data_IF_609124997832
#
_entry.id   IF_609124997832
#
_cell.length_a   1.000
_cell.length_b   1.000
_cell.length_c   1.000
_cell.angle_alpha   90.00
_cell.angle_beta   90.00
_cell.angle_gamma   90.00
#
_symmetry.space_group_name_H-M   'P 1'
#
loop_
_entity.id
_entity.type
_entity.pdbx_description
1 polymer ?
#
# COMPACT_ATOMS: atom_id res chain seq x y z
N UNK A 1 3.72 -9.74 -17.32
CA UNK A 1 2.92 -8.94 -16.24
C UNK A 1 1.43 -8.71 -16.38
N UNK A 2 1.33 -8.09 -17.08
CA UNK A 2 -0.28 -7.56 -17.74
C UNK A 2 -1.05 -8.97 -17.39
N UNK A 3 -0.95 -9.98 -17.71
CA UNK A 3 -1.56 -10.80 -17.73
C UNK A 3 -1.69 -11.54 -16.21
N UNK A 4 -0.65 -11.75 -15.52
CA UNK A 4 -0.50 -12.21 -14.08
C UNK A 4 -1.14 -11.45 -13.39
N UNK A 5 -1.51 -9.45 -13.50
CA UNK A 5 -2.19 -8.69 -12.69
C UNK A 5 -3.71 -8.70 -13.25
N UNK A 6 -4.14 -9.28 -14.42
CA UNK A 6 -5.62 -9.16 -14.87
C UNK A 6 -5.67 -10.67 -14.26
N UNK A 7 -4.88 -11.81 -14.58
CA UNK A 7 -5.91 -13.03 -13.99
C UNK A 7 -5.52 -12.98 -12.43
N UNK A 8 -4.65 -12.24 -11.40
CA UNK A 8 -5.09 -12.29 -9.96
C UNK A 8 -5.83 -11.54 -9.50
N UNK A 9 -6.54 -10.41 -10.46
CA UNK A 9 -7.59 -9.46 -9.91
C UNK A 9 -8.87 -10.37 -10.57
N UNK A 10 -9.34 -10.87 -11.37
CA UNK A 10 -10.32 -11.96 -12.08
C UNK A 10 -10.39 -13.10 -11.46
N UNK A 11 -9.19 -13.63 -10.76
CA UNK A 11 -9.60 -15.16 -9.80
C UNK A 11 -10.59 -14.84 -8.57
N UNK A 12 -9.98 -13.91 -8.20
CA UNK A 12 -10.13 -14.05 -6.06
C UNK A 12 -10.35 -12.42 -5.81
N UNK A 13 -10.87 -12.28 -4.51
CA UNK A 13 -10.07 -11.15 -4.25
C UNK A 13 -9.07 -11.27 -3.05
N UNK A 14 -9.07 -12.11 -2.54
CA UNK A 14 -7.72 -12.90 -1.36
C UNK A 14 -6.62 -12.91 -2.91
N UNK A 15 -6.83 -12.89 -4.12
CA UNK A 15 -5.60 -13.67 -4.99
C UNK A 15 -4.49 -11.72 -5.59
N UNK A 16 -5.99 -10.92 -5.53
CA UNK A 16 -6.01 -9.57 -5.95
C UNK A 16 -5.27 -8.79 -4.43
N UNK A 17 -5.62 -9.07 -3.08
CA UNK A 17 -5.48 -8.62 -1.79
C UNK A 17 -3.76 -8.86 -1.62
N UNK A 18 -3.09 -10.15 -2.52
CA UNK A 18 -1.94 -10.63 -2.50
C UNK A 18 -0.94 -10.24 -3.42
N UNK A 19 -1.59 -9.91 -4.22
CA UNK A 19 -0.59 -9.18 -5.56
C UNK A 19 -0.50 -7.65 -5.16
N UNK A 20 -1.31 -7.14 -4.38
CA UNK A 20 -1.20 -5.62 -3.90
C UNK A 20 -0.27 -5.92 -2.53
N UNK A 21 -0.32 -6.50 -1.95
CA UNK A 21 0.95 -6.53 -0.97
C UNK A 21 2.13 -6.90 -0.95
N UNK A 22 2.31 -8.02 -2.55
CA UNK A 22 3.71 -8.08 -2.59
C UNK A 22 4.34 -6.52 -3.53
N UNK A 23 3.07 -6.30 -4.09
CA UNK A 23 3.12 -4.96 -4.98
C UNK A 23 3.89 -3.86 -3.59
N UNK A 24 3.54 -3.79 -2.66
CA UNK A 24 3.42 -2.81 -1.56
C UNK A 24 4.68 -3.28 -0.63
N UNK A 25 5.03 -4.01 -0.69
CA UNK A 25 6.22 -4.27 -0.26
C UNK A 25 7.84 -3.80 -1.01
N UNK A 26 7.19 -4.57 -2.50
CA UNK A 26 8.50 -4.39 -3.67
C UNK A 26 8.52 -2.92 -3.51
N UNK A 27 7.61 -2.23 -3.77
CA UNK A 27 7.66 -0.97 -4.12
C UNK A 27 7.92 0.48 -3.11
N UNK A 28 7.81 -0.38 -2.18
CA UNK A 28 8.13 0.80 -0.70
C UNK A 28 9.69 0.65 -0.80
N UNK A 29 10.27 -1.10 -0.84
CA UNK A 29 11.75 -1.29 -0.62
C UNK A 29 12.54 -0.21 -1.73
N UNK A 30 11.69 -0.32 -2.67
CA UNK A 30 12.47 0.61 -4.09
C UNK A 30 12.53 2.25 -3.64
N UNK A 31 11.22 2.32 -3.24
CA UNK A 31 11.14 3.87 -2.76
C UNK A 31 12.18 4.16 -1.38
N UNK A 32 12.67 3.80 -0.89
CA UNK A 32 13.31 3.75 0.38
C UNK A 32 14.73 3.71 -0.32
N UNK A 33 15.15 3.08 -1.17
CA UNK A 33 16.37 2.51 -2.47
C UNK A 33 16.28 4.30 -3.25
N UNK A 34 15.47 4.83 -3.64
CA UNK A 34 15.63 5.84 -4.27
C UNK A 34 15.84 6.74 -3.25
N UNK A 35 15.04 7.10 -1.98
CA UNK A 35 15.49 7.51 -1.10
C UNK A 35 16.77 8.05 -0.56
N UNK A 36 17.41 6.77 -0.07
CA UNK A 36 19.18 6.56 -0.20
C UNK A 36 20.09 7.78 -1.18
N UNK A 37 19.49 7.69 -2.09
CA UNK A 37 20.74 8.69 -3.34
C UNK A 37 20.32 9.97 -2.79
N UNK A 38 19.53 10.86 -2.26
CA UNK A 38 19.09 12.32 -1.71
C UNK A 38 20.23 12.11 -0.05
N UNK A 39 21.04 11.66 0.37
CA UNK A 39 21.51 11.11 1.57
C UNK A 39 21.28 10.97 2.81
N UNK A 40 19.64 10.88 2.39
CA UNK A 40 18.93 10.61 3.47
C UNK A 40 18.93 8.51 3.89
N UNK A 41 19.39 8.27 4.78
CA UNK A 41 19.25 6.93 5.17
C UNK A 41 17.82 6.33 5.98
N UNK A 42 16.91 5.82 5.68
CA UNK A 42 15.13 5.73 6.25
C UNK A 42 15.50 4.32 6.58
N UNK A 43 14.75 4.10 8.06
CA UNK A 43 14.65 2.37 8.24
C UNK A 43 13.64 2.04 6.62
N UNK A 44 14.11 0.91 6.27
CA UNK A 44 13.85 0.10 5.16
C UNK A 44 12.52 -0.89 5.43
N UNK A 45 12.83 -2.03 6.44
CA UNK A 45 12.37 -2.80 7.09
C UNK A 45 11.06 -2.76 7.37
N UNK A 46 11.14 -1.69 8.84
CA UNK A 46 10.23 -1.41 9.52
C UNK A 46 8.91 -0.91 8.92
N UNK A 47 9.34 0.28 8.29
CA UNK A 47 8.07 0.74 7.35
C UNK A 47 7.46 0.43 6.39
N UNK A 48 8.24 -0.35 6.04
CA UNK A 48 7.61 -1.40 5.10
C UNK A 48 6.75 -2.35 5.07
N UNK A 49 7.01 -3.09 6.32
CA UNK A 49 6.33 -4.04 7.51
C UNK A 49 4.85 -3.17 7.54
N UNK A 50 5.04 -1.45 8.23
CA UNK A 50 3.46 -0.98 8.57
C UNK A 50 3.11 -0.76 7.32
N UNK A 51 3.74 -0.53 5.64
CA UNK A 51 2.81 -0.26 4.86
C UNK A 51 2.06 -1.55 4.50
N UNK A 52 3.05 -2.89 4.32
CA UNK A 52 1.88 -4.12 3.95
C UNK A 52 1.14 -4.69 5.04
N UNK A 53 1.27 -4.09 6.41
CA UNK A 53 0.18 -4.45 7.18
C UNK A 53 -0.92 -3.59 6.90
N UNK A 54 -0.85 -2.32 6.31
CA UNK A 54 -1.93 -1.27 6.17
C UNK A 54 -3.07 -1.98 4.72
N UNK A 55 -2.12 -2.14 4.22
CA UNK A 55 -3.05 -2.99 2.71
C UNK A 55 -3.57 -4.13 3.01
N UNK A 56 -2.75 -5.01 3.99
CA UNK A 56 -3.61 -6.28 4.48
C UNK A 56 -4.53 -6.06 5.30
N UNK A 57 -4.88 -4.88 6.25
CA UNK A 57 -6.39 -4.76 7.21
C UNK A 57 -6.72 -3.83 6.52
N UNK A 58 -6.55 -2.90 6.02
CA UNK A 58 -7.65 -2.74 4.59
C UNK A 58 -8.39 -3.66 3.85
N UNK A 59 -8.00 -4.66 3.13
CA UNK A 59 -8.36 -5.47 2.81
C UNK A 59 -9.40 -6.15 3.51
N UNK A 60 -8.69 -6.75 5.13
CA UNK A 60 -9.61 -7.35 5.98
C UNK A 60 -10.91 -6.75 6.27
N UNK A 61 -10.99 -5.70 6.44
CA UNK A 61 -11.97 -4.66 6.81
C UNK A 61 -12.67 -4.40 5.93
N UNK A 62 -12.20 -4.44 4.61
CA UNK A 62 -13.34 -4.09 3.20
C UNK A 62 -13.92 -5.54 3.10
N UNK A 63 -13.38 -6.97 3.29
CA UNK A 63 -13.72 -7.75 3.41
C UNK A 63 -15.08 -8.32 4.44
N UNK A 64 -15.02 -7.67 5.26
CA UNK A 64 -15.62 -7.43 6.76
C UNK A 64 -15.33 -8.66 7.19
N UNK A 65 -13.79 -9.29 7.61
CA UNK A 65 -13.52 -10.02 8.51
C UNK A 65 -13.14 -9.70 9.47
N UNK A 66 -12.58 -8.27 9.69
CA UNK A 66 -12.45 -7.34 11.38
C UNK A 66 -13.05 -6.02 10.94
N UNK A 67 -13.43 -5.31 11.67
CA UNK A 67 -14.28 -4.24 12.24
C UNK A 67 -13.26 -3.10 11.67
N UNK A 68 -13.78 -1.96 11.26
CA UNK A 68 -13.17 -1.18 10.93
C UNK A 68 -12.00 0.08 11.95
N UNK A 69 -12.23 -0.60 13.19
CA UNK A 69 -11.33 0.42 14.78
C UNK A 69 -9.80 -0.21 14.10
N UNK A 70 -9.72 -2.03 13.39
CA UNK A 70 -8.97 -2.55 13.41
C UNK A 70 -7.81 -1.79 12.78
N UNK A 71 -8.13 -0.20 11.83
CA UNK A 71 -6.85 0.61 11.38
C UNK A 71 -6.70 1.33 12.31
N UNK A 72 -7.11 1.63 13.28
CA UNK A 72 -6.19 2.37 14.68
C UNK A 72 -4.91 2.06 14.80
N UNK A 73 -4.99 0.75 14.95
CA UNK A 73 -3.65 -0.05 15.59
C UNK A 73 -2.75 -0.08 14.09
N UNK A 74 -2.65 0.77 13.56
CA UNK A 74 -1.25 1.17 12.49
C UNK A 74 -0.84 2.04 13.10
N UNK A 75 -1.53 3.50 13.59
CA UNK A 75 -1.44 4.47 14.12
C UNK A 75 0.17 3.87 15.36
N UNK A 76 -0.12 3.67 16.24
CA UNK A 76 0.86 3.44 17.31
C UNK A 76 2.10 2.59 16.41
N UNK A 77 2.19 1.69 16.01
CA UNK A 77 3.08 0.94 15.03
C UNK A 77 4.19 2.56 13.75
N UNK A 78 3.54 3.80 13.41
CA UNK A 78 3.56 4.80 12.69
C UNK A 78 4.51 5.19 13.55
N UNK A 79 3.71 5.67 14.82
CA UNK A 79 4.75 6.41 15.92
C UNK A 79 5.84 5.86 16.14
N UNK A 80 6.04 4.80 16.58
CA UNK A 80 7.08 3.53 16.60
C UNK A 80 8.30 4.43 15.85
N UNK A 81 8.35 4.43 14.65
CA UNK A 81 9.19 4.96 13.30
C UNK A 81 10.21 5.61 14.47
N UNK A 82 9.35 6.81 14.99
CA UNK A 82 10.35 7.99 16.09
C UNK A 82 10.94 7.28 16.91
N UNK A 83 10.52 6.56 17.43
CA UNK A 83 11.38 5.76 18.73
C UNK A 83 12.25 5.00 18.41
N UNK A 84 12.07 3.81 16.83
CA UNK A 84 13.04 3.48 16.22
C UNK A 84 14.10 4.19 15.87
N UNK A 85 13.86 5.14 14.99
CA UNK A 85 15.07 6.11 14.78
C UNK A 85 15.88 6.80 15.73
N UNK A 86 14.95 7.47 16.71
CA UNK A 86 15.92 7.75 18.46
C UNK A 86 16.72 6.53 18.62
N UNK A 87 16.41 5.86 18.94
CA UNK A 87 17.14 4.56 19.37
C UNK A 87 18.51 4.22 18.33
N UNK A 88 18.88 4.33 17.19
CA UNK A 88 19.36 4.32 16.24
C UNK A 88 20.45 5.30 15.80
N UNK A 89 20.23 6.52 16.81
CA UNK A 89 21.65 7.44 16.97
C UNK A 89 21.57 7.78 15.46
N UNK A 90 21.30 8.27 14.09
CA UNK A 90 21.57 8.31 13.30
C UNK A 90 22.03 10.27 13.27
N UNK A 91 22.55 10.58 12.38
CA UNK A 91 23.02 11.74 12.10
C UNK A 91 22.05 12.79 11.42
N UNK A 92 20.70 12.62 10.86
CA UNK A 92 18.99 13.19 10.18
C UNK A 92 18.65 12.50 10.66
N UNK A 93 18.06 11.77 12.20
CA UNK A 93 16.86 11.58 12.36
C UNK A 93 15.47 11.92 11.95
N UNK A 94 15.13 13.28 11.93
CA UNK A 94 14.01 13.98 11.58
C UNK A 94 13.80 13.44 9.60
N UNK A 95 14.91 13.73 9.20
CA UNK A 95 14.70 13.23 7.35
C UNK A 95 14.61 12.07 7.23
N UNK A 96 14.88 10.81 7.97
CA UNK A 96 14.69 9.05 8.09
C UNK A 96 13.66 8.85 8.14
N UNK A 97 12.87 9.94 9.20
CA UNK A 97 11.62 9.44 10.04
C UNK A 97 10.54 9.90 8.35
N UNK A 98 10.84 11.42 8.22
CA UNK A 98 10.14 12.08 7.01
C UNK A 98 10.14 10.78 6.19
N UNK A 99 11.04 10.35 5.32
CA UNK A 99 10.87 9.55 4.09
C UNK A 99 10.42 8.49 4.80
N UNK A 100 10.70 7.41 5.64
CA UNK A 100 10.07 6.81 6.25
C UNK A 100 8.37 6.92 6.27
N UNK A 101 8.08 7.77 6.62
CA UNK A 101 6.15 8.41 6.53
C UNK A 101 5.83 9.00 4.89
N UNK A 102 6.55 9.22 4.30
CA UNK A 102 6.22 9.31 2.92
C UNK A 102 5.94 8.57 2.45
N UNK A 103 6.72 7.40 2.46
CA UNK A 103 6.49 5.84 1.91
C UNK A 103 5.66 5.32 2.03
N UNK A 104 5.18 5.20 3.14
CA UNK A 104 3.28 4.78 3.99
C UNK A 104 2.43 5.55 3.32
N UNK A 105 2.92 6.90 3.17
CA UNK A 105 1.71 7.66 2.47
C UNK A 105 1.32 8.11 0.99
N UNK A 106 3.07 7.87 0.10
CA UNK A 106 3.13 8.00 -0.88
C UNK A 106 2.70 6.31 -1.64
N UNK A 107 3.37 5.04 -0.97
CA UNK A 107 2.76 3.99 -1.42
C UNK A 107 1.69 3.56 -1.02
N UNK A 108 1.88 2.88 0.49
CA UNK A 108 0.85 2.18 1.03
C UNK A 108 -0.16 2.20 1.37
N UNK A 109 -0.75 4.13 1.31
CA UNK A 109 -1.76 4.70 1.65
C UNK A 109 -2.88 4.48 0.09
N UNK A 110 -2.01 4.75 -1.18
CA UNK A 110 -2.75 4.53 -2.20
C UNK A 110 -3.50 3.14 -3.00
N UNK A 111 -2.12 1.86 -2.58
CA UNK A 111 -2.01 0.79 -2.67
C UNK A 111 -3.67 0.24 -1.97
N UNK A 112 -3.77 0.45 0.20
CA UNK A 112 -4.57 -0.10 0.56
C UNK A 112 -6.13 0.57 -0.17
N UNK A 113 -6.52 2.28 -0.40
CA UNK A 113 -7.21 2.41 -1.25
C UNK A 113 -7.93 1.29 -2.48
N UNK A 114 -6.75 1.04 -3.04
CA UNK A 114 -6.88 0.21 -4.32
C UNK A 114 -7.80 -0.67 -3.88
N UNK A 115 -7.36 -1.32 -3.01
CA UNK A 115 -7.66 -2.79 -2.29
C UNK A 115 -9.00 -2.65 -1.62
N UNK A 116 -9.22 -1.72 -1.35
CA UNK A 116 -10.55 -1.61 -0.44
C UNK A 116 -11.68 -1.22 -1.62
N UNK A 117 -11.33 -0.58 -2.81
CA UNK A 117 -12.45 -0.02 -4.15
C UNK A 117 -13.51 -1.08 -4.64
N UNK A 118 -12.73 -2.30 -5.01
CA UNK A 118 -13.63 -3.45 -5.61
C UNK A 118 -14.58 -4.61 -4.83
N UNK A 119 -14.34 -3.69 -3.73
CA UNK A 119 -14.50 -4.16 -1.91
C UNK A 119 -15.91 -3.44 -1.58
N UNK A 120 -17.34 -3.48 -2.18
CA UNK A 120 -18.14 -2.83 -2.01
C UNK A 120 -19.18 -3.46 -0.95
N UNK A 121 -19.48 -3.03 0.34
CA UNK A 121 -21.01 -3.87 0.60
C UNK A 121 -22.19 -3.97 0.07
N UNK A 122 -22.75 -4.93 0.21
CA UNK A 122 -24.10 -5.49 -0.44
C UNK A 122 -25.03 -4.51 0.21
N UNK A 123 -26.37 -3.73 -0.15
CA UNK A 123 -27.59 -3.44 0.31
C UNK A 123 -28.67 -4.92 0.96
N UNK A 124 -28.09 -5.06 1.99
CA UNK A 124 -28.58 -6.03 3.08
C UNK A 124 -27.67 -7.00 4.21
N UNK A 125 -26.24 -6.79 3.73
CA UNK A 125 -24.72 -7.10 4.74
C UNK A 125 -24.42 -8.13 3.79
N UNK A 126 -23.16 -7.75 3.39
CA UNK A 126 -22.70 -8.75 2.60
C UNK A 126 -21.20 -8.49 1.96
N UNK A 127 -20.23 -8.84 1.78
CA UNK A 127 -19.52 -8.44 0.85
C UNK A 127 -19.37 -8.99 -0.85
N UNK A 128 -18.91 -8.55 -1.40
CA UNK A 128 -19.33 -7.61 -3.50
C UNK A 128 -17.92 -7.71 -3.54
N UNK A 129 -17.34 -8.55 -4.37
CA UNK A 129 -16.46 -8.10 -5.19
C UNK A 129 -16.78 -7.96 -6.82
N UNK A 130 -16.36 -6.68 -6.82
CA UNK A 130 -16.44 -5.85 -8.49
C UNK A 130 -14.99 -5.82 -8.97
N UNK A 131 -14.37 -6.93 -9.40
CA UNK A 131 -13.16 -6.57 -10.08
C UNK A 131 -12.71 -5.97 -11.17
N UNK A 132 -13.91 -5.07 -11.65
CA UNK A 132 -13.71 -4.02 -13.00
C UNK A 132 -13.30 -2.58 -12.59
N UNK A 133 -14.16 -2.64 -11.16
CA UNK A 133 -13.70 -0.64 -10.29
C UNK A 133 -12.05 -1.05 -10.72
N UNK A 134 -11.27 -1.92 -9.87
CA UNK A 134 -10.07 -1.99 -9.65
C UNK A 134 -8.96 -2.59 -11.31
N UNK A 135 -9.78 -2.74 -12.28
CA UNK A 135 -9.30 -2.77 -13.25
C UNK A 135 -9.48 -1.53 -14.30
N UNK A 136 -10.52 -1.14 -14.22
CA UNK A 136 -11.14 0.62 -14.46
C UNK A 136 -9.77 1.42 -14.46
N UNK A 137 -9.59 1.36 -13.07
CA UNK A 137 -8.40 2.49 -12.26
C UNK A 137 -6.99 1.84 -13.31
N UNK A 138 -6.71 1.34 -13.13
CA UNK A 138 -5.15 0.25 -13.55
C UNK A 138 -5.34 0.98 -15.19
N UNK A 139 -6.72 0.79 -16.04
CA UNK A 139 -6.73 1.03 -17.49
C UNK A 139 -6.22 2.02 -17.48
N UNK A 140 -6.52 2.89 -16.96
CA UNK A 140 -7.01 5.05 -16.91
C UNK A 140 -5.82 5.13 -16.49
N UNK A 141 -4.77 4.85 -15.56
CA UNK A 141 -3.62 5.16 -15.59
C UNK A 141 -2.50 4.69 -16.73
N UNK A 142 -2.70 3.59 -17.10
CA UNK A 142 -1.68 3.06 -17.70
C UNK A 142 -2.12 3.33 -19.40
N UNK A 143 -3.61 4.22 -19.73
CA UNK A 143 -4.27 4.44 -20.93
C UNK A 143 -3.08 6.14 -20.80
N UNK A 144 -3.23 6.61 -19.79
CA UNK A 144 -2.42 8.11 -19.61
C UNK A 144 -0.94 7.98 -19.58
N UNK A 145 0.01 6.88 -19.18
CA UNK A 145 0.83 6.41 -19.67
C UNK A 145 1.78 6.36 -20.93
N UNK A 146 0.69 5.56 -21.45
CA UNK A 146 1.06 5.44 -23.14
C UNK A 146 0.53 6.86 -23.76
N UNK A 147 -0.67 7.31 -23.47
CA UNK A 147 -1.01 8.87 -24.15
C UNK A 147 0.38 9.99 -23.89
N UNK A 148 1.23 10.04 -22.54
CA UNK A 148 1.75 10.57 -22.35
C UNK A 148 3.08 10.49 -23.39
N UNK A 149 3.32 9.14 -23.95
CA UNK A 149 4.06 8.59 -24.44
C UNK A 149 4.36 8.92 -25.87
N UNK A 150 2.79 8.96 -26.72
CA UNK A 150 2.88 9.59 -27.88
C UNK A 150 3.03 10.99 -28.02
N UNK A 151 2.79 11.95 -27.51
CA UNK A 151 2.59 13.18 -27.46
C UNK A 151 4.34 14.15 -27.66
#
# INVERSE_FOLDING_TARGET
MLAVVLGAVLASPYSMALLFIAVAAGSMLEFYKIARLTGAVPLQVYPTVIGVLLVAVAFAVAAGLIGTAALLYVLPLVCGLFIAELYRKSTTPLTNVAWAVAGIVYVAVPLALLVVLPCVGAPGGGFVYRPLVVLSVIFIVWANDVGAYLV
#
